data_IF_304530473189
#
_entry.id   IF_304530473189
#
_cell.length_a   1.000
_cell.length_b   1.000
_cell.length_c   1.000
_cell.angle_alpha   90.00
_cell.angle_beta   90.00
_cell.angle_gamma   90.00
#
_symmetry.space_group_name_H-M   'P 1'
#
loop_
_entity.id
_entity.type
_entity.pdbx_description
1 polymer ?
#
# COMPACT_ATOMS: atom_id res chain seq x y z
N UNK A 1 13.59 0.03 -29.01
CA UNK A 1 14.18 -0.29 -28.03
C UNK A 1 13.61 0.06 -26.53
N UNK A 2 12.91 -0.41 -25.89
CA UNK A 2 12.11 0.18 -24.38
C UNK A 2 12.98 -0.05 -23.32
N UNK A 3 13.49 1.74 -23.29
CA UNK A 3 14.45 1.97 -22.46
C UNK A 3 13.50 1.79 -20.61
N UNK A 4 14.07 0.92 -20.05
CA UNK A 4 13.56 0.75 -18.82
C UNK A 4 14.38 1.28 -17.74
N UNK A 5 13.68 2.24 -16.92
CA UNK A 5 14.65 2.93 -15.62
C UNK A 5 14.39 1.78 -14.16
N UNK A 6 15.71 1.57 -13.82
CA UNK A 6 15.23 0.78 -12.67
C UNK A 6 14.86 1.98 -10.89
N UNK A 7 14.77 3.69 -12.03
CA UNK A 7 14.74 4.75 -10.76
C UNK A 7 12.77 5.17 -10.24
N UNK A 8 12.48 4.13 -9.27
CA UNK A 8 11.70 4.68 -9.00
C UNK A 8 11.68 4.50 -7.34
N UNK A 9 11.63 5.33 -6.69
CA UNK A 9 11.27 4.93 -4.86
C UNK A 9 9.89 6.29 -4.64
N UNK A 10 8.98 6.22 -5.01
CA UNK A 10 8.20 7.23 -4.18
C UNK A 10 7.77 7.03 -2.64
N UNK A 11 8.16 7.89 -2.18
CA UNK A 11 7.32 7.84 -0.80
C UNK A 11 6.20 7.07 -0.47
N UNK A 12 5.41 6.26 0.14
CA UNK A 12 4.36 6.04 0.43
C UNK A 12 2.95 6.55 0.50
N UNK A 13 3.14 7.69 0.43
CA UNK A 13 2.21 8.59 0.50
C UNK A 13 2.54 9.96 -0.16
N UNK A 14 1.72 10.81 -1.09
CA UNK A 14 1.57 11.80 -1.58
C UNK A 14 1.32 11.71 -2.69
N UNK A 15 1.45 12.90 -3.96
CA UNK A 15 1.01 12.96 -5.34
C UNK A 15 2.04 12.59 -6.05
N UNK A 16 1.98 11.70 -7.19
CA UNK A 16 3.02 11.26 -8.50
C UNK A 16 2.00 12.10 -9.86
N UNK A 17 3.17 12.34 -10.74
CA UNK A 17 3.00 12.56 -12.20
C UNK A 17 3.66 11.50 -12.87
N UNK A 18 2.88 11.06 -14.26
CA UNK A 18 3.57 10.15 -14.94
C UNK A 18 4.59 10.93 -16.04
N UNK A 19 5.73 10.81 -15.94
CA UNK A 19 6.53 11.96 -16.89
C UNK A 19 6.29 11.59 -18.10
N UNK A 20 6.27 12.76 -18.78
CA UNK A 20 5.98 12.73 -20.09
C UNK A 20 6.82 11.67 -21.26
N UNK A 21 6.18 10.91 -22.26
CA UNK A 21 6.40 9.69 -23.07
C UNK A 21 7.37 8.61 -21.97
N UNK A 22 7.00 8.13 -20.73
CA UNK A 22 6.90 7.03 -20.30
C UNK A 22 5.74 6.20 -20.28
N UNK A 23 5.66 4.89 -19.76
CA UNK A 23 4.65 4.16 -19.32
C UNK A 23 5.28 3.80 -18.02
N UNK A 24 4.09 3.52 -17.08
CA UNK A 24 4.56 2.72 -15.61
C UNK A 24 3.72 1.88 -15.08
N UNK A 25 4.18 1.18 -14.65
CA UNK A 25 3.43 0.03 -13.41
C UNK A 25 3.16 0.32 -12.28
N UNK A 26 1.70 0.13 -11.55
CA UNK A 26 1.59 1.26 -10.29
C UNK A 26 1.07 0.13 -9.55
N UNK A 27 1.70 0.61 -8.62
CA UNK A 27 0.97 -0.61 -7.54
C UNK A 27 0.84 0.42 -5.86
N UNK A 28 -0.92 0.31 -5.75
CA UNK A 28 -1.18 1.40 -4.67
C UNK A 28 -1.26 1.06 -3.06
N UNK A 29 -0.21 -0.65 -3.10
CA UNK A 29 -0.15 -0.94 -1.75
C UNK A 29 -1.37 -2.02 -1.45
N UNK A 30 -1.33 -2.15 0.10
CA UNK A 30 -2.09 -3.04 0.51
C UNK A 30 -3.00 -2.66 1.50
N UNK A 31 -4.39 -3.06 1.16
CA UNK A 31 -5.42 -1.98 2.19
C UNK A 31 -5.65 -3.34 3.26
N UNK A 32 -5.76 -4.15 3.18
CA UNK A 32 -5.74 -5.21 4.59
C UNK A 32 -4.45 -5.83 5.07
N UNK A 33 -3.57 -5.52 4.11
CA UNK A 33 -2.01 -6.40 5.11
C UNK A 33 -1.00 -6.05 3.92
N UNK A 34 -0.82 -4.78 4.12
CA UNK A 34 0.50 -4.16 4.02
C UNK A 34 1.90 -4.67 4.35
N UNK A 35 2.82 -5.07 3.64
CA UNK A 35 3.39 -5.99 3.59
C UNK A 35 5.25 -4.97 3.14
N UNK A 36 5.55 -4.18 3.45
CA UNK A 36 6.76 -3.12 3.60
C UNK A 36 6.45 -2.43 4.49
N UNK A 37 6.58 -3.08 5.91
CA UNK A 37 6.93 -1.99 7.55
C UNK A 37 6.07 -1.54 8.08
N UNK A 38 5.41 -0.70 7.08
CA UNK A 38 4.24 0.40 7.18
C UNK A 38 2.97 -0.03 7.58
N UNK A 39 2.36 -0.44 8.90
CA UNK A 39 0.48 -1.03 8.99
C UNK A 39 -0.04 -0.43 8.51
N UNK A 40 -0.09 0.90 8.47
CA UNK A 40 -1.60 1.31 7.41
C UNK A 40 -1.82 1.05 6.60
N UNK A 41 -2.84 1.12 6.59
CA UNK A 41 -3.67 0.53 5.27
C UNK A 41 -2.94 1.31 3.87
N UNK A 42 -3.03 1.00 2.66
CA UNK A 42 -2.41 1.48 1.75
C UNK A 42 -3.36 1.60 0.42
N UNK A 43 -3.91 2.77 0.26
CA UNK A 43 -4.29 2.44 -1.11
C UNK A 43 -3.90 4.16 -2.02
N UNK A 44 -4.82 4.36 -3.30
CA UNK A 44 -4.18 4.93 -4.28
C UNK A 44 -5.97 5.35 -4.77
N UNK A 45 -5.56 6.78 -5.40
CA UNK A 45 -6.76 7.60 -5.88
C UNK A 45 -6.09 8.12 -7.42
N UNK A 46 -6.05 7.62 -8.57
CA UNK A 46 -5.93 7.59 -9.89
C UNK A 46 -6.81 8.71 -10.32
N UNK A 47 -6.76 10.47 -10.81
CA UNK A 47 -7.67 11.04 -11.48
C UNK A 47 -6.68 11.52 -13.12
N UNK A 48 -7.69 11.01 -13.52
CA UNK A 48 -6.97 11.30 -14.83
C UNK A 48 -6.59 12.77 -15.78
N UNK A 49 -6.92 13.93 -14.95
CA UNK A 49 -6.79 15.58 -14.86
C UNK A 49 -5.42 15.67 -13.77
N UNK A 50 -5.74 14.95 -12.49
CA UNK A 50 -4.79 15.33 -11.43
C UNK A 50 -3.64 14.53 -11.11
N UNK A 51 -3.94 13.26 -11.74
CA UNK A 51 -2.77 12.15 -11.34
C UNK A 51 -3.48 11.54 -10.29
N UNK A 52 -2.00 10.66 -9.79
CA UNK A 52 -1.91 9.47 -9.31
C UNK A 52 -1.74 10.45 -7.42
N UNK A 53 -2.49 10.06 -6.61
CA UNK A 53 -2.67 10.48 -4.89
C UNK A 53 -2.64 9.15 -4.17
N UNK A 54 -1.23 8.75 -3.85
CA UNK A 54 -1.03 7.71 -2.54
C UNK A 54 -1.59 7.78 -1.26
N UNK A 55 -2.10 7.55 -0.57
CA UNK A 55 -2.59 7.34 1.12
C UNK A 55 -2.18 6.16 1.92
N UNK A 56 -1.90 6.65 3.04
CA UNK A 56 -1.63 5.80 4.63
C UNK A 56 -2.69 6.23 5.72
N UNK A 57 -3.88 4.88 5.44
CA UNK A 57 -4.60 5.57 6.56
C UNK A 57 -4.50 4.99 7.77
N UNK A 58 -4.92 5.42 8.94
CA UNK A 58 -4.52 4.25 10.08
C UNK A 58 -5.75 3.93 10.47
N UNK A 59 -5.83 2.32 10.55
CA UNK A 59 -6.84 1.66 11.07
C UNK A 59 -7.11 0.75 12.76
N UNK A 60 -8.29 0.63 13.05
CA UNK A 60 -8.12 -0.14 14.13
C UNK A 60 -7.68 -2.05 14.34
N UNK A 61 -6.40 -1.94 14.29
CA UNK A 61 -5.26 -3.04 13.90
C UNK A 61 -5.80 -3.92 14.75
N UNK A 62 -5.89 -4.12 16.15
CA UNK A 62 -6.19 -4.43 17.11
C UNK A 62 -7.42 -5.19 17.34
N UNK A 63 -8.60 -4.44 16.88
CA UNK A 63 -9.58 -5.21 16.35
C UNK A 63 -9.86 -6.25 15.33
N UNK A 64 -9.14 -5.81 14.15
CA UNK A 64 -8.80 -6.96 13.26
C UNK A 64 -7.97 -8.18 13.76
N UNK A 65 -7.44 -7.85 14.52
CA UNK A 65 -6.64 -9.14 15.23
C UNK A 65 -7.12 -10.16 16.05
N UNK A 66 -7.96 -9.11 16.59
CA UNK A 66 -8.93 -9.93 17.54
C UNK A 66 -10.41 -10.92 16.97
N UNK A 67 -10.35 -10.48 15.65
CA UNK A 67 -11.27 -11.48 14.74
C UNK A 67 -10.72 -12.49 14.37
N UNK A 68 -9.58 -12.10 13.89
CA UNK A 68 -8.76 -13.26 12.90
C UNK A 68 -8.25 -14.24 14.75
N UNK A 69 -8.41 -13.78 15.48
CA UNK A 69 -7.80 -14.81 16.72
C UNK A 69 -9.23 -15.90 17.04
N UNK A 70 -10.66 -14.51 17.24
CA UNK A 70 -11.71 -15.56 16.83
C UNK A 70 -12.47 -16.31 16.51
N UNK A 71 -12.33 -16.65 14.96
CA UNK A 71 -12.33 -17.32 14.06
C UNK A 71 -11.71 -18.47 14.10
N UNK A 72 -10.08 -18.26 14.71
CA UNK A 72 -9.50 -19.43 14.95
C UNK A 72 -8.55 -19.50 13.55
N UNK A 73 -8.36 -18.64 13.04
CA UNK A 73 -6.91 -18.44 12.47
C UNK A 73 -5.98 -18.30 12.72
N UNK A 74 -4.40 -18.81 12.17
CA UNK A 74 -3.20 -19.01 13.06
C UNK A 74 -2.70 -17.59 13.26
N UNK A 75 -2.24 -17.37 14.55
CA UNK A 75 -1.81 -16.20 15.18
C UNK A 75 -1.05 -15.39 14.40
N UNK A 76 0.23 -15.91 13.48
CA UNK A 76 1.12 -15.03 13.04
C UNK A 76 0.32 -14.26 11.90
N UNK A 77 -1.01 -14.42 11.72
CA UNK A 77 -1.83 -14.06 10.44
C UNK A 77 -2.51 -12.39 11.13
N UNK A 78 -2.76 -12.27 12.59
CA UNK A 78 -3.09 -11.53 13.23
C UNK A 78 -1.53 -10.49 13.36
N UNK A 79 -0.84 -11.26 14.32
CA UNK A 79 0.36 -10.53 14.39
C UNK A 79 1.51 -9.59 13.31
N UNK A 80 1.07 -10.07 12.70
CA UNK A 80 1.93 -9.42 11.21
C UNK A 80 0.73 -8.58 10.84
N UNK A 81 0.09 -7.67 11.29
CA UNK A 81 -0.93 -7.05 10.77
C UNK A 81 0.18 -5.58 11.44
N UNK A 82 0.80 -5.24 13.05
CA UNK A 82 0.96 -4.29 13.12
C UNK A 82 2.26 -4.33 12.88
N UNK A 83 2.98 -4.97 12.31
CA UNK A 83 4.07 -4.68 11.45
C UNK A 83 4.73 -4.49 10.24
N UNK A 84 3.22 -4.52 9.60
CA UNK A 84 3.27 -4.79 8.20
C UNK A 84 3.79 -5.40 7.33
N UNK A 85 3.54 -6.72 7.67
CA UNK A 85 4.14 -8.15 6.88
C UNK A 85 3.28 -9.17 6.75
#
# INVERSE_FOLDING_TARGET
>A
MIQVTNEMFIPPEGHWELPERFRAIINPGGVGQPRDGDPRAAFMIYDTEAGFEFYRVPYAIEQTQEKIVEVGLPQYLAVRLAVGR
#
